data_IF_993232024071
#
_entry.id   IF_993232024071
#
_cell.length_a   1.000
_cell.length_b   1.000
_cell.length_c   1.000
_cell.angle_alpha   90.00
_cell.angle_beta   90.00
_cell.angle_gamma   90.00
#
_symmetry.space_group_name_H-M   'P 1'
#
loop_
_entity.id
_entity.type
_entity.pdbx_description
1 polymer ?
#
# COMPACT_ATOMS: atom_id res chain seq x y z
N UNK A 1 57.92 7.64 -19.85
CA UNK A 1 57.32 6.55 -20.07
C UNK A 1 55.55 6.48 -19.67
N UNK A 2 54.95 6.75 -21.11
CA UNK A 2 53.69 7.08 -21.08
C UNK A 2 53.44 5.66 -21.87
N UNK A 3 52.64 4.52 -20.50
CA UNK A 3 52.12 3.25 -20.52
C UNK A 3 50.69 3.56 -21.63
N UNK A 4 50.72 3.03 -22.84
CA UNK A 4 49.53 2.84 -23.98
C UNK A 4 48.79 1.71 -23.07
N UNK A 5 47.73 2.65 -22.78
CA UNK A 5 46.13 1.94 -22.60
C UNK A 5 45.69 0.89 -23.74
N UNK A 6 45.98 0.05 -24.04
CA UNK A 6 45.50 -0.72 -25.77
C UNK A 6 44.04 -0.42 -24.84
N UNK A 7 43.16 -0.40 -25.84
CA UNK A 7 41.89 -0.74 -25.98
C UNK A 7 41.51 -1.97 -26.40
N UNK A 8 41.25 -2.45 -25.78
CA UNK A 8 40.85 -4.38 -25.79
C UNK A 8 39.57 -4.43 -26.43
N UNK A 9 39.82 -4.09 -27.60
CA UNK A 9 38.34 -5.01 -28.45
C UNK A 9 37.60 -5.80 -27.69
N UNK A 10 36.46 -5.28 -27.41
CA UNK A 10 35.68 -6.47 -26.90
C UNK A 10 35.20 -7.21 -28.24
N UNK A 11 35.41 -8.23 -28.00
CA UNK A 11 35.46 -9.76 -28.97
C UNK A 11 33.86 -9.94 -28.73
N UNK A 12 32.85 -9.48 -29.87
CA UNK A 12 31.65 -10.20 -29.15
C UNK A 12 31.47 -11.82 -29.84
N UNK A 13 31.30 -12.35 -28.70
CA UNK A 13 31.15 -13.87 -28.68
C UNK A 13 29.45 -14.35 -29.53
N UNK A 14 29.85 -15.32 -30.42
CA UNK A 14 28.74 -16.15 -31.22
C UNK A 14 27.57 -15.98 -30.01
N UNK A 15 26.24 -15.57 -30.30
CA UNK A 15 24.79 -15.47 -29.24
C UNK A 15 24.04 -16.16 -29.90
N UNK A 16 24.46 -17.97 -29.50
CA UNK A 16 23.32 -18.42 -29.71
C UNK A 16 21.96 -17.92 -29.49
N UNK A 17 21.11 -18.20 -30.17
CA UNK A 17 19.63 -17.81 -30.71
C UNK A 17 18.73 -18.96 -29.85
N UNK A 18 18.62 -18.64 -28.40
CA UNK A 18 17.65 -19.65 -27.13
C UNK A 18 16.01 -19.01 -27.81
N UNK A 19 15.29 -20.00 -28.68
CA UNK A 19 14.36 -19.61 -28.61
C UNK A 19 13.02 -19.53 -27.18
N UNK A 20 13.09 -18.69 -26.79
CA UNK A 20 11.80 -18.74 -25.76
C UNK A 20 10.92 -20.07 -25.47
N UNK A 21 10.59 -20.82 -24.68
CA UNK A 21 9.35 -21.66 -24.77
C UNK A 21 8.24 -21.76 -23.64
N UNK A 22 8.66 -21.35 -22.92
CA UNK A 22 8.10 -21.15 -21.15
C UNK A 22 8.55 -19.74 -20.52
N UNK A 23 7.55 -19.43 -19.42
CA UNK A 23 8.15 -18.02 -18.78
C UNK A 23 9.11 -18.11 -17.93
N UNK A 24 9.77 -19.21 -17.48
CA UNK A 24 10.50 -19.79 -17.22
C UNK A 24 12.23 -19.39 -17.59
N UNK A 25 12.15 -19.79 -18.98
CA UNK A 25 13.03 -19.61 -20.06
C UNK A 25 12.87 -18.42 -20.28
N UNK A 26 12.26 -17.21 -20.36
CA UNK A 26 12.22 -16.04 -20.26
C UNK A 26 12.80 -15.38 -19.35
N UNK A 27 12.48 -15.57 -18.00
CA UNK A 27 13.27 -15.54 -16.83
C UNK A 27 14.49 -15.28 -16.43
N UNK A 28 14.83 -16.87 -17.11
CA UNK A 28 15.99 -17.37 -17.00
C UNK A 28 17.10 -16.27 -18.14
N UNK A 29 16.75 -16.28 -19.18
CA UNK A 29 17.37 -15.10 -20.17
C UNK A 29 17.53 -14.29 -19.72
N UNK A 30 16.87 -13.46 -19.36
CA UNK A 30 16.94 -12.05 -18.53
C UNK A 30 17.77 -11.92 -17.36
N UNK A 31 17.73 -13.27 -16.85
CA UNK A 31 18.42 -13.37 -15.86
C UNK A 31 19.90 -13.76 -15.72
N UNK A 32 20.22 -14.15 -17.19
CA UNK A 32 21.47 -14.35 -17.61
C UNK A 32 21.92 -13.22 -18.41
N UNK A 33 21.29 -11.97 -18.85
CA UNK A 33 21.66 -10.84 -19.46
C UNK A 33 22.16 -10.16 -18.30
N UNK A 34 21.47 -10.29 -17.46
CA UNK A 34 21.84 -8.84 -15.99
C UNK A 34 23.41 -9.67 -15.31
N UNK A 35 23.34 -10.99 -15.02
CA UNK A 35 24.35 -11.91 -14.37
C UNK A 35 25.78 -11.46 -15.37
N UNK A 36 26.06 -10.83 -16.53
CA UNK A 36 26.75 -10.90 -17.33
C UNK A 36 27.94 -9.31 -17.01
N UNK A 37 26.77 -8.53 -16.53
CA UNK A 37 27.68 -7.44 -15.77
C UNK A 37 27.05 -7.29 -14.50
N UNK A 38 27.56 -7.93 -13.85
CA UNK A 38 27.06 -7.35 -12.32
C UNK A 38 27.04 -5.82 -12.10
N UNK A 39 28.58 -5.55 -12.24
CA UNK A 39 28.47 -4.06 -11.78
C UNK A 39 28.13 -3.11 -12.23
N UNK A 40 27.11 -3.04 -13.53
CA UNK A 40 26.22 -2.35 -13.98
C UNK A 40 24.93 -1.78 -13.02
N UNK A 41 24.47 -0.61 -12.68
CA UNK A 41 23.15 -0.77 -12.38
C UNK A 41 22.22 -0.96 -13.03
N UNK A 42 20.99 -1.70 -12.65
CA UNK A 42 19.69 -1.87 -13.07
C UNK A 42 19.00 -0.22 -13.42
N UNK A 43 18.78 -0.09 -14.62
CA UNK A 43 17.42 1.19 -14.52
C UNK A 43 16.22 0.99 -14.10
N UNK A 44 15.41 0.82 -12.72
CA UNK A 44 14.43 0.98 -13.27
C UNK A 44 13.30 1.87 -13.56
N UNK A 45 12.43 1.70 -14.44
CA UNK A 45 11.79 2.71 -14.51
C UNK A 45 11.09 3.15 -13.82
N UNK A 46 10.82 4.88 -13.34
CA UNK A 46 10.15 5.57 -12.64
C UNK A 46 8.64 5.32 -12.85
N UNK A 47 7.44 5.35 -11.52
CA UNK A 47 6.42 5.23 -11.70
C UNK A 47 5.67 6.39 -13.17
N UNK A 48 4.95 5.86 -14.22
CA UNK A 48 5.18 6.74 -15.12
C UNK A 48 3.85 7.91 -14.57
N UNK A 49 4.78 9.26 -14.81
CA UNK A 49 3.95 10.36 -14.19
C UNK A 49 2.24 10.10 -15.18
N UNK A 50 1.58 11.21 -14.74
CA UNK A 50 0.29 11.35 -15.31
C UNK A 50 0.35 12.31 -16.60
N UNK A 51 0.31 12.09 -17.55
CA UNK A 51 0.36 12.52 -18.56
C UNK A 51 -0.78 13.94 -18.86
N UNK A 52 -0.29 15.02 -18.29
CA UNK A 52 -1.39 16.19 -18.52
C UNK A 52 -1.53 16.18 -20.01
N UNK A 53 -2.94 15.69 -20.16
CA UNK A 53 -3.37 15.80 -21.03
C UNK A 53 -3.70 17.55 -22.15
N UNK A 54 -3.28 18.32 -21.37
CA UNK A 54 -3.09 20.02 -21.83
C UNK A 54 -1.83 20.61 -21.27
N UNK A 55 -0.96 20.70 -22.88
CA UNK A 55 0.19 21.55 -22.70
C UNK A 55 -0.37 22.96 -21.49
N UNK A 56 1.15 23.66 -20.97
CA UNK A 56 0.74 24.51 -20.45
C UNK A 56 0.67 25.90 -21.04
N UNK A 57 0.07 27.11 -20.61
CA UNK A 57 -0.64 28.08 -21.53
C UNK A 57 0.95 28.95 -21.38
N UNK A 58 1.31 29.61 -22.12
CA UNK A 58 2.25 30.57 -22.06
C UNK A 58 1.95 32.00 -21.40
N UNK A 59 2.39 32.47 -20.17
CA UNK A 59 2.53 33.28 -19.17
C UNK A 59 2.42 34.57 -20.34
N UNK A 60 2.98 34.87 -21.36
CA UNK A 60 2.73 36.19 -22.47
C UNK A 60 3.23 35.72 -23.88
N UNK A 61 2.13 36.20 -24.64
CA UNK A 61 2.05 36.19 -25.73
C UNK A 61 2.53 37.47 -26.94
N UNK A 62 3.64 37.16 -27.69
CA UNK A 62 4.29 38.27 -27.64
C UNK A 62 3.68 38.85 -29.32
N UNK A 63 2.82 38.48 -29.50
CA UNK A 63 2.33 38.35 -30.99
C UNK A 63 0.96 38.99 -31.27
N UNK A 64 0.22 39.89 -30.42
CA UNK A 64 -0.87 40.25 -30.10
C UNK A 64 -1.14 41.66 -30.68
N UNK A 65 -2.01 41.11 -32.02
CA UNK A 65 -2.32 42.12 -33.27
C UNK A 65 -3.26 43.04 -32.40
N UNK A 66 -3.05 44.21 -32.25
CA UNK A 66 -4.02 45.91 -32.39
C UNK A 66 -5.83 45.08 -32.30
N UNK A 67 -6.59 45.81 -31.11
CA UNK A 67 -7.50 45.62 -30.84
C UNK A 67 -9.16 45.48 -32.11
N UNK A 68 -8.30 46.99 -32.51
CA UNK A 68 -9.26 47.34 -33.97
C UNK A 68 -8.59 46.87 -34.99
N UNK A 69 -7.50 45.59 -35.35
CA UNK A 69 -7.19 45.45 -36.26
C UNK A 69 -7.85 44.21 -37.04
N UNK A 70 -8.48 44.31 -38.29
CA UNK A 70 -9.04 43.39 -38.70
C UNK A 70 -8.37 41.83 -38.91
N UNK A 71 -9.59 41.10 -39.68
CA UNK A 71 -9.08 39.45 -39.22
C UNK A 71 -7.73 39.17 -40.13
N UNK A 72 -6.68 38.81 -39.84
CA UNK A 72 -5.49 37.98 -40.73
C UNK A 72 -6.15 36.81 -40.67
N UNK A 73 -5.13 36.15 -42.05
CA UNK A 73 -5.26 35.28 -42.42
C UNK A 73 -5.00 33.69 -42.14
N UNK A 74 -3.75 34.01 -40.49
CA UNK A 74 -3.43 33.19 -40.16
C UNK A 74 -4.27 32.90 -38.43
N UNK A 75 -5.52 33.83 -38.35
CA UNK A 75 -6.45 34.05 -37.49
C UNK A 75 -7.69 32.62 -37.03
N UNK A 76 -7.98 32.34 -37.97
CA UNK A 76 -8.49 31.17 -38.38
C UNK A 76 -7.95 30.04 -37.57
N UNK A 77 -5.89 29.49 -38.07
CA UNK A 77 -5.36 28.48 -37.23
C UNK A 77 -5.02 28.61 -36.24
N UNK A 78 -4.83 30.25 -35.73
CA UNK A 78 -4.82 30.58 -34.05
C UNK A 78 -6.06 30.26 -33.50
N UNK A 79 -6.96 29.95 -34.01
CA UNK A 79 -8.69 30.36 -32.98
C UNK A 79 -8.63 28.24 -32.84
N UNK A 80 -8.31 27.70 -34.61
CA UNK A 80 -8.48 26.31 -34.33
C UNK A 80 -7.35 25.74 -33.24
N UNK A 81 -5.98 26.41 -33.05
CA UNK A 81 -5.65 25.55 -32.06
C UNK A 81 -6.22 25.65 -30.91
N UNK A 82 -6.36 27.25 -30.41
CA UNK A 82 -6.99 27.46 -28.91
C UNK A 82 -8.01 26.83 -28.37
N UNK A 83 -8.98 26.43 -29.79
CA UNK A 83 -10.29 26.14 -29.63
C UNK A 83 -9.82 24.40 -29.08
N UNK A 84 -9.03 23.62 -29.70
CA UNK A 84 -8.60 22.53 -29.62
C UNK A 84 -7.62 21.79 -28.32
N UNK A 85 -6.98 22.76 -27.97
CA UNK A 85 -6.52 22.80 -26.47
C UNK A 85 -7.17 23.06 -25.53
N UNK A 86 -8.65 24.20 -25.38
CA UNK A 86 -9.66 24.04 -24.77
C UNK A 86 -10.50 23.09 -24.53
N UNK A 87 -10.68 22.52 -25.52
CA UNK A 87 -11.63 21.22 -25.35
C UNK A 87 -10.67 19.94 -25.03
N UNK A 88 -9.48 19.78 -25.11
CA UNK A 88 -8.59 19.03 -24.07
C UNK A 88 -8.90 19.06 -23.02
N UNK A 89 -8.38 20.92 -22.84
CA UNK A 89 -8.50 21.05 -21.25
C UNK A 89 -10.26 20.74 -20.53
N UNK A 90 -11.35 21.25 -21.23
CA UNK A 90 -12.32 20.98 -20.40
C UNK A 90 -12.74 19.44 -20.41
N UNK A 91 -12.13 18.64 -21.56
CA UNK A 91 -12.42 16.99 -21.30
C UNK A 91 -11.38 16.66 -20.26
N UNK A 92 -9.86 16.95 -20.11
CA UNK A 92 -9.27 16.51 -18.96
C UNK A 92 -10.26 16.84 -17.80
N UNK A 93 -10.53 18.06 -17.23
CA UNK A 93 -11.05 18.41 -16.11
C UNK A 93 -12.50 17.61 -15.85
N UNK A 94 -13.04 17.53 -16.75
CA UNK A 94 -14.34 16.53 -16.53
C UNK A 94 -13.65 15.10 -16.20
N UNK A 95 -12.91 14.56 -16.44
CA UNK A 95 -12.41 13.28 -16.79
C UNK A 95 -11.74 12.94 -15.25
N UNK A 96 -11.10 14.12 -15.01
CA UNK A 96 -10.53 13.83 -13.05
C UNK A 96 -11.55 14.26 -12.44
N UNK A 97 -12.18 14.43 -12.39
CA UNK A 97 -13.36 15.41 -11.57
C UNK A 97 -14.13 13.81 -11.65
N UNK A 98 -14.59 13.12 -12.77
CA UNK A 98 -14.91 12.20 -12.48
C UNK A 98 -14.47 11.05 -12.08
N UNK A 99 -13.31 10.72 -12.29
CA UNK A 99 -12.32 9.78 -11.68
C UNK A 99 -12.20 9.85 -10.08
N UNK A 100 -12.14 11.74 -9.63
CA UNK A 100 -12.04 11.71 -8.22
C UNK A 100 -13.10 11.24 -7.44
N UNK A 101 -14.36 12.01 -7.53
CA UNK A 101 -15.68 11.50 -7.50
C UNK A 101 -15.90 9.99 -7.08
N UNK A 102 -15.49 9.27 -8.04
CA UNK A 102 -15.88 7.93 -7.68
C UNK A 102 -14.44 7.13 -6.86
N UNK A 103 -13.25 7.90 -6.99
CA UNK A 103 -12.38 7.44 -6.04
C UNK A 103 -12.78 7.55 -4.39
N UNK A 104 -13.35 9.15 -4.45
CA UNK A 104 -13.68 9.63 -2.99
C UNK A 104 -15.48 8.55 -2.43
N UNK A 105 -15.67 8.10 -3.43
CA UNK A 105 -17.06 7.17 -3.17
C UNK A 105 -16.93 5.86 -2.27
N UNK A 106 -15.72 5.17 -3.42
CA UNK A 106 -14.65 4.15 -3.00
C UNK A 106 -14.08 4.33 -2.05
N UNK A 107 -13.98 5.07 -1.27
CA UNK A 107 -12.79 5.27 -0.13
C UNK A 107 -13.71 5.32 0.88
N UNK A 108 -15.14 6.22 1.29
CA UNK A 108 -16.01 6.10 1.67
C UNK A 108 -16.65 4.57 1.90
N UNK A 109 -17.35 4.04 0.52
CA UNK A 109 -17.38 2.36 1.03
C UNK A 109 -16.52 1.83 1.90
N UNK A 110 -15.65 1.96 1.31
CA UNK A 110 -14.14 0.85 2.69
C UNK A 110 -14.14 1.46 3.81
N UNK A 111 -14.38 2.47 3.98
CA UNK A 111 -14.32 2.82 5.63
C UNK A 111 -15.28 2.43 6.28
N UNK A 112 -16.72 3.14 5.46
CA UNK A 112 -17.85 2.48 6.00
C UNK A 112 -18.08 0.98 6.24
N UNK A 113 -17.21 0.10 5.66
CA UNK A 113 -17.60 -1.28 5.58
C UNK A 113 -16.60 -2.04 6.88
N UNK A 114 -15.35 -1.07 6.54
CA UNK A 114 -14.34 -1.40 8.00
C UNK A 114 -15.00 -0.90 9.21
N UNK A 115 -15.52 0.31 9.66
CA UNK A 115 -16.71 0.56 10.61
C UNK A 115 -17.44 -0.14 11.13
N UNK A 116 -18.10 -0.35 10.31
CA UNK A 116 -19.44 -2.04 10.36
C UNK A 116 -18.56 -3.11 10.66
N UNK A 117 -17.71 -3.55 9.99
CA UNK A 117 -17.02 -4.60 10.60
C UNK A 117 -16.35 -4.63 11.56
N UNK A 118 -15.96 -3.48 12.53
CA UNK A 118 -15.25 -3.36 13.58
C UNK A 118 -15.90 -3.18 14.71
N UNK A 119 -17.52 -2.83 14.42
CA UNK A 119 -18.58 -2.15 15.52
C UNK A 119 -19.35 -3.98 15.90
N UNK A 120 -19.53 -4.73 14.76
CA UNK A 120 -20.03 -5.98 14.92
C UNK A 120 -18.64 -6.85 15.71
N UNK A 121 -17.58 -6.65 15.27
CA UNK A 121 -16.18 -7.39 15.82
C UNK A 121 -16.11 -6.67 17.53
N UNK A 122 -16.08 -5.64 17.85
CA UNK A 122 -16.19 -5.08 19.08
C UNK A 122 -17.18 -5.55 19.87
N UNK A 123 -18.58 -5.20 19.90
CA UNK A 123 -19.83 -6.24 19.96
C UNK A 123 -19.66 -7.57 20.41
N UNK A 124 -19.07 -8.44 19.57
CA UNK A 124 -19.08 -9.86 20.03
C UNK A 124 -17.35 -10.31 20.83
N UNK A 125 -16.49 -9.23 20.96
CA UNK A 125 -15.38 -9.29 21.89
C UNK A 125 -15.96 -8.93 22.76
N UNK A 126 -16.67 -7.89 23.04
CA UNK A 126 -17.07 -7.27 24.82
C UNK A 126 -18.25 -8.36 25.29
N UNK A 127 -18.71 -9.09 24.26
CA UNK A 127 -19.72 -10.01 25.57
C UNK A 127 -18.23 -11.39 25.40
N UNK A 128 -17.96 -11.83 24.77
CA UNK A 128 -16.70 -12.75 25.20
C UNK A 128 -16.18 -12.26 26.41
N UNK A 129 -15.72 -10.91 26.68
CA UNK A 129 -14.74 -10.19 27.52
C UNK A 129 -15.33 -10.68 28.89
N UNK A 130 -16.77 -10.10 28.48
CA UNK A 130 -17.49 -9.97 30.15
C UNK A 130 -18.38 -11.39 30.26
N UNK A 131 -18.39 -12.66 29.59
CA UNK A 131 -18.03 -14.17 29.84
C UNK A 131 -16.97 -14.72 30.36
N UNK A 132 -15.61 -13.91 30.14
CA UNK A 132 -14.45 -14.68 30.97
C UNK A 132 -14.12 -13.80 31.94
N UNK A 133 -14.83 -12.44 32.01
CA UNK A 133 -14.77 -12.08 33.76
C UNK A 133 -15.39 -12.75 34.58
N UNK A 134 -16.53 -12.93 34.12
CA UNK A 134 -17.79 -13.54 35.14
C UNK A 134 -17.32 -15.27 35.27
N UNK A 135 -16.50 -15.78 34.28
CA UNK A 135 -16.06 -17.22 34.93
C UNK A 135 -14.77 -17.19 35.99
N UNK A 136 -13.46 -16.10 35.44
CA UNK A 136 -12.62 -15.75 36.27
C UNK A 136 -13.29 -15.65 37.74
N UNK A 137 -14.48 -14.83 37.78
CA UNK A 137 -14.90 -14.40 39.36
C UNK A 137 -15.38 -15.59 39.43
N UNK A 138 -16.28 -16.49 39.15
CA UNK A 138 -16.72 -17.98 40.20
C UNK A 138 -16.09 -18.44 40.19
N UNK A 139 -14.44 -18.79 39.32
CA UNK A 139 -13.42 -19.85 39.52
C UNK A 139 -12.77 -19.45 40.68
N UNK A 140 -12.90 -17.98 41.10
CA UNK A 140 -12.09 -17.26 42.05
C UNK A 140 -12.82 -17.73 43.33
N UNK A 141 -14.18 -17.29 43.13
CA UNK A 141 -15.35 -17.46 44.70
C UNK A 141 -14.95 -19.02 45.13
N UNK A 142 -14.94 -19.84 44.11
CA UNK A 142 -15.28 -21.45 43.96
C UNK A 142 -13.37 -21.35 44.82
N UNK A 143 -12.83 -21.22 43.98
CA UNK A 143 -10.60 -21.24 44.60
C UNK A 143 -11.15 -20.75 46.53
N UNK A 144 -11.64 -19.65 46.49
CA UNK A 144 -11.64 -18.82 47.85
C UNK A 144 -12.31 -20.22 49.17
N UNK A 145 -13.63 -20.56 48.54
CA UNK A 145 -14.59 -20.98 49.04
C UNK A 145 -13.46 -22.93 49.60
N UNK A 146 -13.24 -23.06 48.74
CA UNK A 146 -12.01 -24.07 48.74
C UNK A 146 -10.53 -24.04 49.74
N UNK A 147 -9.64 -22.51 49.73
CA UNK A 147 -9.22 -22.42 50.39
C UNK A 147 -9.60 -22.00 51.84
N UNK A 148 -10.74 -21.65 52.17
CA UNK A 148 -11.31 -21.02 53.61
C UNK A 148 -11.99 -22.50 54.17
N UNK A 149 -12.15 -23.60 52.92
CA UNK A 149 -12.24 -24.79 53.71
C UNK A 149 -11.24 -25.67 54.31
N UNK A 150 -9.99 -25.20 53.26
CA UNK A 150 -9.04 -25.79 53.56
C UNK A 150 -8.30 -25.13 55.02
N UNK A 151 -8.50 -24.11 54.94
CA UNK A 151 -8.05 -23.45 56.35
C UNK A 151 -8.78 -23.77 57.83
N UNK A 152 -10.34 -24.43 57.21
CA UNK A 152 -10.47 -24.77 58.65
C UNK A 152 -10.41 -25.75 59.11
N UNK A 153 -10.00 -27.43 58.06
CA UNK A 153 -9.77 -28.69 58.34
C UNK A 153 -8.07 -28.24 59.16
N UNK A 154 -7.16 -27.70 58.60
CA UNK A 154 -6.18 -27.74 59.29
C UNK A 154 -5.77 -26.69 60.58
N UNK A 155 -6.87 -26.02 60.97
CA UNK A 155 -7.39 -25.62 62.08
C UNK A 155 -7.43 -26.72 62.86
N UNK A 156 -8.75 -27.22 62.35
CA UNK A 156 -9.32 -28.39 63.52
C UNK A 156 -8.75 -29.70 63.76
N UNK A 157 -7.43 -29.99 62.73
CA UNK A 157 -6.59 -31.27 62.90
C UNK A 157 -5.33 -31.24 63.47
N UNK A 158 -5.47 -29.91 64.71
CA UNK A 158 -4.56 -29.75 65.34
C UNK A 158 -4.50 -30.12 66.92
N UNK A 159 -5.78 -30.27 67.41
CA UNK A 159 -6.05 -30.54 69.04
C UNK A 159 -6.43 -31.89 69.39
N UNK A 160 -6.43 -33.17 68.81
CA UNK A 160 -6.67 -34.51 68.91
C UNK A 160 -5.21 -35.35 68.43
N UNK A 161 -4.28 -35.02 69.54
CA UNK A 161 -3.33 -36.12 70.12
C UNK A 161 -2.28 -35.57 71.29
N UNK A 162 -3.07 -35.60 72.72
CA UNK A 162 -2.54 -36.21 73.71
C UNK A 162 -3.58 -36.20 75.14
N UNK A 163 -4.22 -37.14 75.30
CA UNK A 163 -4.56 -38.16 76.67
C UNK A 163 -5.13 -39.28 76.42
N UNK A 164 -4.33 -40.37 76.93
CA UNK A 164 -4.71 -41.70 77.12
C UNK A 164 -3.88 -42.09 78.56
N UNK A 165 -4.98 -42.17 79.16
CA UNK A 165 -4.86 -43.25 80.63
C UNK A 165 -4.02 -42.61 81.82
N UNK A 166 -4.67 -42.36 82.82
CA UNK A 166 -4.43 -42.34 84.39
C UNK A 166 -5.86 -43.11 84.94
N UNK A 167 -5.82 -43.95 85.50
CA UNK A 167 -7.46 -44.65 85.96
C UNK A 167 -8.34 -44.87 85.80
#
# INVERSE_FOLDING_TARGET
MAESTEKKKKIREPKEVVVVKNTYDYQRMKLNRLMKNPDKPVQLPDRPKEKKSTPDTPDFVRNVMGSSAGAGSGEFHVYRHIRRREYARQKHIQIMSEKDQKDEDFRRKIENNQKQAEEKTAKKRAKRLKKKELLKACGKKQKRITETIIDQETNSSSDEADNLEEN
#
